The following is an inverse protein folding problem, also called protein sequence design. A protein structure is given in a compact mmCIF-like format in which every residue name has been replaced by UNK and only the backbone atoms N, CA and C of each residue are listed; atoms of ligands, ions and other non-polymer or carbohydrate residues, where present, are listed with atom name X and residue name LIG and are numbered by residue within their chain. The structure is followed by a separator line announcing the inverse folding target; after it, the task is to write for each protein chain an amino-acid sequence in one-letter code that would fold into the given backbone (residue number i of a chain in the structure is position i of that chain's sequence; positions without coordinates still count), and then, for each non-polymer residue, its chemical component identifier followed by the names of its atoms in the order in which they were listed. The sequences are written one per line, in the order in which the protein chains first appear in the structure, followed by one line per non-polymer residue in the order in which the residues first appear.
data_IF_035160232392
#
_entry.id   IF_035160232392
#
_cell.length_a   1.000
_cell.length_b   1.000
_cell.length_c   1.000
_cell.angle_alpha   90.00
_cell.angle_beta   90.00
_cell.angle_gamma   90.00
#
_symmetry.space_group_name_H-M   'P 1'
#
loop_
_entity.id
_entity.type
_entity.pdbx_description
1 polymer ?
#
# COMPACT_ATOMS: atom_id res chain seq x y z
N UNK A 1 -27.22 0.06 11.22
CA UNK A 1 -27.04 -0.97 12.11
C UNK A 1 -25.54 -0.65 12.45
N UNK A 2 -25.19 -0.40 13.47
CA UNK A 2 -23.68 -0.81 14.08
C UNK A 2 -23.50 -2.26 13.27
N UNK A 3 -22.18 -2.16 12.71
CA UNK A 3 -21.68 -3.63 12.06
C UNK A 3 -20.37 -4.09 12.79
N UNK A 4 -20.86 -4.50 13.72
CA UNK A 4 -19.48 -5.33 14.66
C UNK A 4 -19.07 -6.60 14.18
N UNK A 5 -17.69 -6.97 14.36
CA UNK A 5 -17.29 -8.07 14.17
C UNK A 5 -17.10 -9.09 15.42
N UNK A 6 -17.43 -10.09 15.50
CA UNK A 6 -17.47 -10.66 16.40
C UNK A 6 -16.20 -11.82 16.69
N UNK A 7 -15.10 -12.36 17.10
CA UNK A 7 -14.44 -13.75 17.37
C UNK A 7 -15.05 -13.89 18.51
N UNK A 8 -15.55 -15.70 18.06
CA UNK A 8 -15.71 -16.80 19.41
C UNK A 8 -14.67 -17.52 18.98
N UNK A 9 -13.95 -18.31 20.13
CA UNK A 9 -13.42 -19.69 19.98
C UNK A 9 -14.16 -20.22 20.85
N UNK A 10 -14.31 -21.30 21.13
CA UNK A 10 -14.60 -22.30 21.81
C UNK A 10 -13.36 -23.14 22.36
N UNK A 11 -13.24 -23.45 23.32
CA UNK A 11 -12.11 -24.60 23.85
C UNK A 11 -12.20 -25.08 24.89
N UNK A 12 -12.88 -26.24 25.00
CA UNK A 12 -14.18 -27.43 25.87
C UNK A 12 -14.95 -26.31 26.71
N UNK A 13 -14.43 -25.71 27.80
CA UNK A 13 -15.38 -25.36 28.77
C UNK A 13 -14.94 -23.99 28.57
N UNK A 14 -14.10 -23.41 28.02
CA UNK A 14 -13.48 -21.97 27.73
C UNK A 14 -13.83 -20.87 26.89
N UNK A 15 -14.56 -20.08 26.61
CA UNK A 15 -14.66 -19.42 25.37
C UNK A 15 -13.96 -17.77 25.27
N UNK A 16 -12.88 -18.57 24.50
CA UNK A 16 -12.34 -16.90 24.00
C UNK A 16 -12.95 -16.11 23.31
N UNK A 17 -13.06 -14.91 23.19
CA UNK A 17 -13.55 -13.46 22.49
C UNK A 17 -13.18 -12.32 21.88
N UNK A 18 -13.55 -11.92 21.36
CA UNK A 18 -13.10 -10.64 21.20
C UNK A 18 -14.53 -9.69 20.27
N UNK A 19 -14.04 -8.73 19.90
CA UNK A 19 -15.30 -7.76 19.08
C UNK A 19 -14.36 -6.60 18.80
N UNK A 20 -14.59 -6.10 17.11
CA UNK A 20 -14.33 -4.83 16.95
C UNK A 20 -15.26 -4.60 15.76
N UNK A 21 -15.35 -3.10 15.37
CA UNK A 21 -16.00 -2.66 14.73
C UNK A 21 -15.59 -2.96 13.17
N UNK A 22 -16.66 -3.45 11.82
CA UNK A 22 -16.17 -3.14 10.43
C UNK A 22 -15.66 -1.77 10.26
N UNK A 23 -14.39 -1.43 9.48
CA UNK A 23 -14.53 -0.10 8.75
C UNK A 23 -14.77 -0.24 8.01
N UNK A 24 -16.19 0.91 7.55
CA UNK A 24 -16.99 1.12 6.65
C UNK A 24 -16.21 1.35 4.95
N UNK A 25 -17.25 1.24 4.14
CA UNK A 25 -17.27 1.39 2.84
C UNK A 25 -16.61 3.02 2.72
N UNK A 26 -15.26 2.92 1.67
CA UNK A 26 -14.45 3.86 1.54
C UNK A 26 -14.29 4.04 0.09
N UNK A 27 -13.71 5.00 -0.45
CA UNK A 27 -13.46 5.37 -2.19
C UNK A 27 -12.59 6.25 -2.62
N UNK A 28 -11.89 6.40 -3.49
CA UNK A 28 -11.28 7.16 -4.49
C UNK A 28 -12.01 8.27 -4.03
N UNK A 29 -11.16 9.81 -4.50
CA UNK A 29 -12.30 11.05 -4.72
C UNK A 29 -11.05 11.74 -5.96
N UNK A 30 -10.00 11.07 -6.04
CA UNK A 30 -8.65 11.33 -6.48
C UNK A 30 -7.44 10.32 -6.54
N UNK A 31 -7.55 9.37 -7.80
CA UNK A 31 -8.32 9.61 -8.87
C UNK A 31 -9.65 9.33 -8.71
N UNK A 32 -10.56 9.76 -9.97
CA UNK A 32 -11.93 9.83 -9.95
C UNK A 32 -11.69 7.99 -10.12
N UNK A 33 -12.66 6.82 -9.59
CA UNK A 33 -12.94 5.82 -10.42
C UNK A 33 -13.46 6.02 -11.82
N UNK A 34 -13.20 4.75 -13.12
CA UNK A 34 -14.21 5.10 -13.78
C UNK A 34 -13.96 5.97 -15.00
N UNK A 35 -12.54 7.02 -14.79
CA UNK A 35 -11.81 8.01 -15.61
C UNK A 35 -10.50 7.24 -16.16
N UNK A 36 -10.63 6.90 -17.18
CA UNK A 36 -8.97 6.94 -17.61
C UNK A 36 -8.04 8.05 -17.15
N UNK A 37 -6.82 8.18 -15.93
CA UNK A 37 -6.03 9.27 -15.74
C UNK A 37 -4.78 8.77 -16.61
N UNK A 38 -4.37 9.48 -17.14
CA UNK A 38 -2.86 9.54 -17.63
C UNK A 38 -1.88 10.74 -16.02
N UNK A 39 -0.99 10.11 -15.72
CA UNK A 39 -0.56 10.91 -14.48
C UNK A 39 1.11 11.11 -15.22
N UNK A 40 1.40 12.69 -14.94
CA UNK A 40 2.86 13.60 -14.98
C UNK A 40 3.20 13.56 -14.25
N UNK A 41 4.22 12.49 -14.14
CA UNK A 41 5.76 12.03 -12.74
C UNK A 41 6.50 12.65 -13.20
N UNK A 42 6.73 13.65 -13.88
CA UNK A 42 7.96 14.85 -14.21
C UNK A 42 8.19 15.28 -12.43
N UNK A 43 9.79 14.77 -12.43
CA UNK A 43 10.68 14.50 -11.24
C UNK A 43 10.31 16.04 -10.00
N UNK A 44 9.91 16.59 -10.30
CA UNK A 44 9.24 18.28 -9.60
C UNK A 44 7.68 18.11 -9.33
N UNK A 45 7.07 17.40 -9.81
CA UNK A 45 5.70 17.82 -10.03
C UNK A 45 5.08 16.72 -8.69
N UNK A 46 3.79 16.73 -8.13
CA UNK A 46 3.70 15.96 -7.02
C UNK A 46 2.02 15.84 -7.52
N UNK A 47 1.81 14.35 -6.84
CA UNK A 47 0.44 13.40 -7.09
C UNK A 47 -0.14 13.41 -6.33
N UNK A 48 -1.35 14.12 -6.31
CA UNK A 48 -2.48 13.91 -4.84
C UNK A 48 -3.19 12.39 -4.82
N UNK A 49 -2.98 11.65 -3.90
CA UNK A 49 -3.64 10.80 -3.68
C UNK A 49 -4.93 11.18 -2.77
N UNK A 50 -6.24 10.52 -2.59
CA UNK A 50 -7.48 11.08 -2.42
C UNK A 50 -8.47 10.45 -2.51
N UNK A 51 -8.91 10.14 -1.10
CA UNK A 51 -10.22 9.15 -0.37
C UNK A 51 -10.97 9.94 0.33
N UNK A 52 -12.43 9.00 0.22
CA UNK A 52 -13.35 9.82 1.53
C UNK A 52 -12.73 9.02 2.56
N UNK A 53 -13.23 9.84 3.92
CA UNK A 53 -12.94 9.27 5.30
C UNK A 53 -14.08 7.85 5.30
N UNK A 54 -13.19 6.38 6.02
CA UNK A 54 -13.94 5.37 6.25
C UNK A 54 -13.99 5.51 7.87
N UNK A 55 -15.48 5.29 8.13
CA UNK A 55 -15.67 5.50 8.96
C UNK A 55 -15.65 3.99 10.07
N UNK A 56 -14.84 3.65 11.03
CA UNK A 56 -13.96 3.18 11.92
C UNK A 56 -12.75 3.22 11.56
N UNK A 57 -12.39 3.59 10.36
CA UNK A 57 -10.78 3.55 10.26
C UNK A 57 -10.36 4.48 11.13
N UNK A 58 -8.82 4.36 11.74
CA UNK A 58 -8.38 5.02 12.55
C UNK A 58 -6.83 5.76 11.83
N UNK A 59 -6.39 4.92 11.28
CA UNK A 59 -5.52 5.21 10.00
C UNK A 59 -5.54 4.77 8.96
N UNK A 60 -4.55 4.76 7.73
CA UNK A 60 -4.31 4.76 6.54
C UNK A 60 -3.03 4.02 6.41
N UNK A 61 -2.84 3.39 5.57
CA UNK A 61 -1.60 3.24 4.16
C UNK A 61 -1.61 3.16 3.31
N UNK A 62 -0.96 3.86 2.35
CA UNK A 62 -0.88 4.25 0.86
C UNK A 62 0.24 3.55 0.23
N UNK A 63 -0.26 2.47 -0.71
CA UNK A 63 0.58 1.73 -1.20
C UNK A 63 0.43 2.27 -3.01
N UNK A 64 1.40 2.36 -3.39
CA UNK A 64 1.63 2.27 -4.86
C UNK A 64 2.26 0.38 -5.79
N UNK A 65 1.44 0.34 -6.62
CA UNK A 65 1.77 -1.06 -7.20
C UNK A 65 2.03 -0.92 -8.73
N UNK A 66 3.37 -0.99 -9.74
CA UNK A 66 3.12 -0.70 -10.92
C UNK A 66 3.20 -2.21 -11.47
N UNK A 67 2.56 -2.76 -12.77
CA UNK A 67 2.21 -3.57 -13.56
C UNK A 67 2.97 -3.40 -14.32
N UNK A 68 4.08 -4.00 -15.04
CA UNK A 68 4.49 -4.33 -16.19
C UNK A 68 5.10 -5.86 -16.54
N UNK A 69 5.30 -6.11 -18.14
CA UNK A 69 5.65 -7.15 -18.42
C UNK A 69 7.02 -7.39 -18.66
N UNK A 70 7.81 -8.38 -18.89
CA UNK A 70 8.90 -8.67 -19.17
C UNK A 70 8.95 -10.11 -19.95
N UNK A 71 10.34 -9.92 -21.01
CA UNK A 71 10.89 -11.14 -21.55
C UNK A 71 12.12 -10.99 -21.66
N UNK A 72 12.68 -12.20 -21.66
CA UNK A 72 14.38 -12.59 -21.75
C UNK A 72 14.91 -13.20 -23.01
N UNK A 73 15.31 -11.97 -23.63
CA UNK A 73 15.96 -12.37 -25.21
C UNK A 73 16.57 -13.28 -25.28
N UNK A 74 17.24 -14.20 -24.33
CA UNK A 74 18.36 -15.26 -24.82
C UNK A 74 17.32 -16.47 -24.91
N UNK A 75 15.90 -16.43 -23.76
CA UNK A 75 15.49 -17.88 -23.03
C UNK A 75 14.37 -18.27 -23.67
N UNK A 76 13.46 -17.01 -23.94
CA UNK A 76 11.96 -17.15 -24.52
C UNK A 76 11.59 -15.21 -25.04
N UNK A 77 10.99 -15.73 -26.41
CA UNK A 77 10.40 -14.86 -26.43
C UNK A 77 9.01 -13.89 -26.07
N UNK A 78 8.17 -15.11 -25.09
CA UNK A 78 7.37 -15.06 -24.38
C UNK A 78 7.26 -13.87 -23.30
N UNK A 79 6.14 -12.99 -22.93
CA UNK A 79 6.03 -11.62 -22.05
C UNK A 79 5.13 -12.89 -20.70
N UNK A 80 6.21 -12.12 -19.59
CA UNK A 80 5.81 -12.81 -18.49
C UNK A 80 5.12 -10.83 -17.65
N UNK A 81 3.94 -10.90 -16.87
CA UNK A 81 3.45 -10.06 -16.04
C UNK A 81 3.97 -10.22 -14.64
N UNK A 82 4.52 -9.01 -14.29
CA UNK A 82 4.80 -8.64 -13.12
C UNK A 82 4.77 -7.64 -12.44
N UNK A 83 4.80 -7.34 -11.24
CA UNK A 83 4.47 -6.17 -10.32
C UNK A 83 5.57 -5.83 -9.18
N UNK A 84 5.67 -4.53 -9.29
CA UNK A 84 6.51 -4.35 -8.04
C UNK A 84 5.22 -3.72 -7.27
N UNK A 85 5.50 -3.33 -6.02
CA UNK A 85 4.56 -2.21 -4.80
C UNK A 85 5.52 -1.81 -3.44
N UNK A 86 5.10 -0.67 -3.82
CA UNK A 86 6.03 0.03 -2.45
C UNK A 86 4.84 0.72 -1.71
N UNK A 87 5.39 0.84 -0.21
CA UNK A 87 4.88 1.97 0.89
C UNK A 87 4.51 3.55 0.33
N UNK A 88 4.01 4.14 -0.29
CA UNK A 88 3.98 5.63 -0.52
C UNK A 88 3.96 6.35 1.30
N UNK A 89 3.15 6.10 1.95
CA UNK A 89 3.18 6.40 3.43
C UNK A 89 2.25 5.34 4.09
N UNK A 90 2.95 5.45 5.26
CA UNK A 90 2.08 4.50 6.76
C UNK A 90 1.60 5.76 8.01
N UNK A 91 0.73 5.29 8.38
CA UNK A 91 0.34 5.78 9.64
C UNK A 91 -0.89 7.03 9.03
N UNK A 92 -1.25 7.18 8.47
CA UNK A 92 -1.87 8.59 7.44
C UNK A 92 -3.45 8.70 8.62
N UNK A 93 -2.98 9.61 9.10
CA UNK A 93 -4.68 9.81 10.11
C UNK A 93 -5.50 11.53 8.73
N UNK A 94 -4.75 11.51 8.07
CA UNK A 94 -5.59 12.71 6.92
C UNK A 94 -6.14 11.47 5.89
N UNK A 95 -7.14 11.99 5.21
CA UNK A 95 -7.59 11.33 3.57
C UNK A 95 -6.67 11.57 2.71
N UNK A 96 -5.92 12.00 2.79
CA UNK A 96 -5.14 12.50 1.89
C UNK A 96 -3.50 12.56 1.52
N UNK A 97 -2.50 12.11 0.70
CA UNK A 97 -1.13 12.18 0.55
C UNK A 97 -1.01 12.76 -1.07
N UNK A 98 0.51 13.57 -0.57
CA UNK A 98 1.39 13.73 -1.84
C UNK A 98 2.39 13.49 -2.60
N UNK A 99 2.83 12.65 -3.13
CA UNK A 99 4.25 11.62 -3.71
C UNK A 99 4.81 12.61 -4.68
N UNK A 100 5.44 12.36 -4.71
CA UNK A 100 6.75 13.26 -5.24
C UNK A 100 6.57 12.00 -6.71
N UNK A 101 6.61 12.73 -7.96
CA UNK A 101 6.57 12.29 -8.93
C UNK A 101 8.17 11.61 -9.00
N UNK A 102 9.35 11.91 -8.80
CA UNK A 102 10.78 11.14 -8.80
C UNK A 102 10.33 10.18 -7.93
N UNK A 103 9.76 10.05 -6.92
CA UNK A 103 9.84 8.82 -5.91
C UNK A 103 9.37 7.75 -6.67
N UNK A 104 8.42 7.83 -7.74
CA UNK A 104 8.09 6.60 -8.50
C UNK A 104 9.63 5.86 -9.33
N UNK A 105 10.04 6.90 -10.09
CA UNK A 105 11.46 6.40 -10.54
C UNK A 105 12.34 5.82 -9.47
N UNK A 106 12.52 6.01 -8.94
CA UNK A 106 13.48 6.05 -7.94
C UNK A 106 13.32 4.75 -7.05
N UNK A 107 12.08 4.82 -6.62
CA UNK A 107 11.55 2.90 -5.90
C UNK A 107 11.78 1.83 -7.33
N UNK A 108 10.80 2.03 -8.84
CA UNK A 108 11.30 1.23 -9.25
C UNK A 108 12.73 1.01 -10.06
N UNK A 109 13.62 2.31 -10.02
CA UNK A 109 15.23 2.28 -9.97
C UNK A 109 15.85 0.94 -8.88
N UNK A 110 15.43 0.91 -7.57
CA UNK A 110 15.78 0.22 -6.40
C UNK A 110 14.83 -0.94 -6.47
N UNK A 111 13.92 -1.38 -7.34
CA UNK A 111 12.96 -2.64 -6.58
C UNK A 111 13.19 -3.72 -7.78
N UNK A 112 13.75 -3.19 -9.44
CA UNK A 112 14.07 -4.07 -10.41
C UNK A 112 15.59 -4.14 -10.53
N UNK A 113 15.80 -5.53 -10.72
CA UNK A 113 17.25 -5.78 -11.22
C UNK A 113 17.50 -5.33 -12.31
N UNK A 114 18.98 -4.87 -12.69
CA UNK A 114 19.11 -4.79 -13.83
C UNK A 114 19.71 -5.74 -14.96
N UNK A 115 18.98 -5.99 -15.83
CA UNK A 115 19.31 -7.26 -16.80
C UNK A 115 19.53 -7.00 -17.98
N UNK A 116 20.81 -7.05 -18.55
CA UNK A 116 20.78 -6.92 -20.05
C UNK A 116 20.42 -7.32 -21.15
N UNK A 117 20.06 -8.73 -20.56
CA UNK A 117 19.05 -9.73 -21.72
C UNK A 117 17.48 -9.68 -21.42
N UNK A 118 17.19 -8.32 -21.10
CA UNK A 118 15.53 -8.72 -20.59
C UNK A 118 14.84 -7.46 -20.87
N UNK A 119 13.94 -7.75 -21.40
CA UNK A 119 13.46 -5.94 -22.18
C UNK A 119 12.08 -6.04 -21.16
N UNK A 120 11.79 -4.89 -21.03
CA UNK A 120 10.14 -4.43 -20.07
C UNK A 120 9.27 -3.68 -20.64
N UNK A 121 7.98 -3.59 -20.80
CA UNK A 121 7.23 -2.67 -20.88
C UNK A 121 5.92 -2.35 -19.43
N UNK A 122 6.19 -0.89 -19.73
CA UNK A 122 5.14 -0.63 -18.66
C UNK A 122 3.22 -0.89 -19.02
N UNK A 123 3.28 -1.08 -18.00
CA UNK A 123 1.24 -1.87 -18.43
C UNK A 123 0.28 -0.84 -17.75
N UNK A 124 0.18 -0.12 -16.39
CA UNK A 124 -0.14 0.80 -15.34
C UNK A 124 0.40 0.66 -14.14
N UNK A 125 -0.26 1.86 -13.44
CA UNK A 125 -0.15 1.63 -12.37
C UNK A 125 -1.29 1.55 -11.25
N UNK A 126 -1.27 1.54 -9.88
CA UNK A 126 -2.63 1.26 -9.07
C UNK A 126 -2.22 2.12 -7.79
N UNK A 127 -3.24 2.69 -7.51
CA UNK A 127 -2.85 3.18 -6.04
C UNK A 127 -4.15 2.71 -5.24
N UNK A 128 -3.13 2.22 -3.91
CA UNK A 128 -3.94 1.05 -3.04
C UNK A 128 -4.19 1.64 -1.72
N UNK A 129 -5.04 1.83 -0.73
CA UNK A 129 -4.74 2.21 0.09
C UNK A 129 -5.76 1.51 1.49
N UNK A 130 -5.06 1.09 1.92
CA UNK A 130 -5.89 0.39 3.45
C UNK A 130 -6.07 1.19 4.66
N UNK A 131 -7.18 1.00 4.92
CA UNK A 131 -8.03 1.52 6.24
C UNK A 131 -7.95 0.55 7.04
N UNK A 132 -7.45 0.76 8.27
CA UNK A 132 -6.91 -0.20 10.13
C UNK A 132 -8.16 0.64 10.85
N UNK A 133 -8.29 -0.53 11.48
CA UNK A 133 -9.26 -0.35 13.05
C UNK A 133 -8.40 0.39 13.81
N UNK A 134 -8.88 0.47 15.13
CA UNK A 134 -8.43 1.08 15.93
C UNK A 134 -7.48 0.36 16.77
N UNK A 135 -7.66 -1.07 16.77
CA UNK A 135 -6.92 -1.86 17.89
C UNK A 135 -5.70 -2.13 17.54
N UNK A 136 -5.69 -1.96 16.18
CA UNK A 136 -4.00 -2.02 15.74
C UNK A 136 -3.54 -0.77 15.75
N UNK A 137 -4.02 0.70 15.83
CA UNK A 137 -3.55 1.74 16.05
C UNK A 137 -2.84 2.01 17.25
N UNK A 138 -3.95 1.39 18.54
CA UNK A 138 -3.72 1.17 19.74
C UNK A 138 -2.18 -0.24 19.85
N UNK A 139 -2.33 -0.79 19.38
CA UNK A 139 -1.12 -1.48 19.54
C UNK A 139 0.08 -1.69 19.22
N UNK A 140 0.18 -0.48 17.78
CA UNK A 140 1.42 0.34 17.23
C UNK A 140 1.74 1.24 18.23
N UNK A 141 1.28 2.47 18.84
CA UNK A 141 1.06 3.22 19.41
C UNK A 141 1.65 2.69 20.70
N UNK A 142 1.34 1.72 21.63
CA UNK A 142 1.88 1.23 22.48
C UNK A 142 3.31 0.42 22.65
N UNK A 143 3.21 0.11 21.53
CA UNK A 143 4.71 -0.64 21.27
C UNK A 143 5.71 0.90 20.28
N UNK A 144 5.25 1.51 20.00
CA UNK A 144 6.08 2.37 19.45
C UNK A 144 6.53 3.61 20.56
N UNK A 145 5.67 3.72 21.53
CA UNK A 145 6.01 4.41 23.05
C UNK A 145 6.83 4.20 23.62
N UNK A 146 6.91 2.65 23.45
CA UNK A 146 7.87 1.80 24.81
C UNK A 146 9.23 1.71 23.85
N UNK A 147 9.62 2.12 22.66
CA UNK A 147 11.02 2.05 22.00
C UNK A 147 11.83 3.34 22.08
N UNK A 148 10.90 3.82 22.49
CA UNK A 148 12.09 5.73 22.95
C UNK A 148 12.39 5.64 24.36
N UNK A 149 11.98 5.07 25.31
CA UNK A 149 12.42 4.90 26.74
C UNK A 149 13.23 3.84 27.67
N UNK A 150 12.75 2.96 27.60
CA UNK A 150 12.67 1.76 28.07
C UNK A 150 13.92 0.70 28.14
N UNK A 151 15.28 0.39 28.54
CA UNK A 151 15.87 -0.35 28.66
C UNK A 151 16.00 -1.78 29.43
N UNK A 152 14.70 -1.58 30.22
CA UNK A 152 14.94 -2.70 31.25
C UNK A 152 13.65 -3.19 31.18
N UNK A 153 12.44 -2.84 31.05
CA UNK A 153 10.76 -3.30 31.56
C UNK A 153 10.33 -4.30 30.69
N UNK A 154 9.46 -5.08 30.97
CA UNK A 154 8.74 -5.98 30.28
C UNK A 154 7.37 -5.00 29.35
N UNK A 155 7.45 -5.27 27.89
CA UNK A 155 6.67 -3.91 27.23
C UNK A 155 5.44 -4.79 27.01
N UNK A 156 4.47 -4.14 28.03
CA UNK A 156 2.77 -4.52 27.92
C UNK A 156 2.53 -4.83 26.70
N UNK A 157 2.24 -6.04 26.76
CA UNK A 157 1.67 -6.79 25.41
C UNK A 157 -0.15 -6.32 25.56
N UNK A 158 -0.11 -5.23 24.22
CA UNK A 158 -1.96 -5.04 23.79
C UNK A 158 -2.31 -6.36 23.04
N UNK A 159 -3.72 -6.80 24.13
CA UNK A 159 -4.56 -7.67 23.45
C UNK A 159 -5.78 -7.26 23.59
N UNK A 160 -6.60 -7.15 22.67
CA UNK A 160 -8.21 -6.97 22.39
C UNK A 160 -8.87 -8.33 22.55
N UNK A 161 -8.59 -9.66 22.54
CA UNK A 161 -8.90 -10.80 23.14
C UNK A 161 -8.75 -11.33 24.49
N UNK A 162 -10.19 -11.94 24.92
CA UNK A 162 -10.72 -11.85 26.29
C UNK A 162 -10.32 -13.67 26.36
N UNK A 163 -9.60 -13.69 27.14
CA UNK A 163 -9.16 -15.38 27.77
C UNK A 163 -8.24 -15.68 26.54
N UNK A 164 -7.34 -15.19 26.07
CA UNK A 164 -6.39 -15.29 25.14
C UNK A 164 -5.52 -14.01 24.48
N UNK A 165 -4.02 -14.12 24.16
CA UNK A 165 -3.67 -13.10 23.83
C UNK A 165 -3.61 -13.07 21.93
N UNK A 166 -3.91 -11.72 22.01
CA UNK A 166 -3.51 -11.58 20.11
C UNK A 166 -4.26 -10.04 20.32
N UNK A 167 -4.79 -10.07 18.58
CA UNK A 167 -5.47 -8.38 18.10
C UNK A 167 -6.46 -8.59 17.29
N UNK A 168 -7.43 -8.66 17.54
CA UNK A 168 -8.41 -8.76 16.82
C UNK A 168 -9.53 -7.57 16.20
N UNK A 169 -8.98 -7.39 15.19
CA UNK A 169 -9.60 -5.74 14.24
C UNK A 169 -9.66 -5.76 13.22
N UNK A 170 -10.35 -4.80 12.46
CA UNK A 170 -10.47 -4.77 10.94
C UNK A 170 -9.71 -4.24 10.27
N UNK A 171 -9.79 -4.56 8.68
CA UNK A 171 -9.28 -3.32 7.86
C UNK A 171 -9.80 -3.75 6.76
N UNK A 172 -9.92 -2.48 5.74
CA UNK A 172 -10.54 -2.59 4.62
C UNK A 172 -9.46 -2.04 3.52
N UNK A 173 -9.36 -2.42 2.52
CA UNK A 173 -8.83 -2.13 1.25
C UNK A 173 -9.29 -1.87 0.32
N UNK A 174 -8.85 -0.46 -0.33
CA UNK A 174 -9.35 -0.36 -1.67
C UNK A 174 -8.28 -0.21 -3.06
N UNK A 175 -8.37 -0.48 -4.01
CA UNK A 175 -7.64 -0.65 -4.82
C UNK A 175 -7.92 0.51 -6.16
N UNK A 176 -7.56 1.32 -6.93
CA UNK A 176 -7.72 1.63 -8.26
C UNK A 176 -6.66 1.52 -9.15
N UNK A 177 -6.88 1.34 -10.05
CA UNK A 177 -5.85 0.50 -11.38
C UNK A 177 -5.94 1.73 -12.36
N UNK A 178 -5.61 0.83 -13.61
CA UNK A 178 -5.39 1.67 -14.88
C UNK A 178 -4.74 3.08 -15.37
N UNK A 179 -4.25 3.59 -14.09
CA UNK A 179 -3.30 4.25 -14.18
C UNK A 179 -2.10 4.24 -15.08
N UNK A 180 -2.42 5.54 -16.27
CA UNK A 180 -1.33 5.56 -16.94
C UNK A 180 -0.57 6.25 -17.39
N UNK A 181 0.59 6.66 -17.79
CA UNK A 181 1.64 7.69 -17.99
C UNK A 181 1.67 8.53 -19.01
N UNK A 182 1.55 9.41 -18.90
CA UNK A 182 1.57 10.58 -20.17
C UNK A 182 3.15 10.34 -20.92
N UNK A 183 3.52 10.54 -22.13
CA UNK A 183 4.26 10.31 -22.89
C UNK A 183 5.57 11.02 -21.97
N UNK A 184 5.49 12.18 -21.68
CA UNK A 184 6.99 12.85 -20.83
C UNK A 184 7.67 12.13 -19.93
N UNK A 185 6.37 11.09 -19.11
CA UNK A 185 6.81 10.38 -18.22
C UNK A 185 7.30 8.63 -18.60
N UNK A 186 6.51 8.20 -19.69
CA UNK A 186 7.17 7.32 -20.46
C UNK A 186 8.69 7.41 -20.40
N UNK A 187 8.80 8.80 -21.51
CA UNK A 187 10.46 8.96 -21.75
C UNK A 187 11.17 9.01 -20.57
N UNK A 188 10.57 9.15 -19.16
CA UNK A 188 11.74 9.37 -18.08
C UNK A 188 11.55 8.22 -17.88
N UNK A 189 11.16 7.21 -17.77
CA UNK A 189 10.85 5.83 -17.35
C UNK A 189 12.30 4.75 -18.14
N UNK A 190 11.86 5.25 -19.38
CA UNK A 190 12.51 4.62 -20.37
C UNK A 190 14.48 5.06 -20.65
N UNK A 191 14.75 6.49 -20.67
CA UNK A 191 15.51 7.08 -20.52
C UNK A 191 16.20 7.93 -18.99
N UNK A 192 15.47 7.66 -17.97
CA UNK A 192 15.42 8.66 -16.77
C UNK A 192 16.76 8.29 -16.12
N UNK A 193 17.09 8.93 -15.39
CA UNK A 193 18.39 8.67 -14.21
C UNK A 193 18.49 7.57 -13.44
N UNK A 194 16.97 7.24 -13.41
CA UNK A 194 17.05 6.23 -12.10
C UNK A 194 16.43 4.78 -12.67
N UNK A 195 15.93 4.71 -14.34
CA UNK A 195 15.32 3.61 -14.80
C UNK A 195 16.27 3.54 -16.10
N UNK A 196 17.32 4.35 -16.77
CA UNK A 196 17.34 4.17 -17.89
C UNK A 196 18.33 2.65 -18.50
N UNK A 197 18.92 1.84 -17.35
CA UNK A 197 19.41 0.67 -17.09
C UNK A 197 18.58 -0.25 -17.14
N UNK A 198 17.52 -0.43 -17.13
CA UNK A 198 16.61 -1.22 -15.95
C UNK A 198 15.47 -1.55 -18.41
N UNK A 199 15.73 -1.27 -19.07
CA UNK A 199 15.45 -1.56 -20.86
C UNK A 199 13.88 -2.05 -20.46
N UNK A 200 13.14 -0.92 -20.07
CA UNK A 200 12.21 -0.27 -20.30
C UNK A 200 12.30 -0.24 -21.94
N UNK A 201 10.70 -0.23 -22.75
CA UNK A 201 10.59 0.19 -23.90
C UNK A 201 8.97 0.90 -24.52
#
# INVERSE_FOLDING_TARGET
RSSDLKLIINQGKDTISSNTLIVKDFKFTNPKPGEVQRLDLNYQNKISIRWSYAENAHFYDVGIRINYRERNLQESTTWKNKSIEWTAERYVTTNNIMVQGQDFFVNIGSLIEEDPFVEREFRNMEFIIAGFGKEIFDYISIYGANLGITGSQEIPLYSNIVGGIGIFSAKKTIEIGDLLLVESSQDSLISGIYTNKLNFK
#
